data_IF_047298793687
#
_entry.id   IF_047298793687
#
_cell.length_a   1.000
_cell.length_b   1.000
_cell.length_c   1.000
_cell.angle_alpha   90.00
_cell.angle_beta   90.00
_cell.angle_gamma   90.00
#
_symmetry.space_group_name_H-M   'P 1'
#
loop_
_entity.id
_entity.type
_entity.pdbx_description
1 polymer ?
#
# COMPACT_ATOMS: atom_id res chain seq x y z
N UNK A 1 22.14 32.45 43.72
CA UNK A 1 21.23 31.82 42.30
C UNK A 1 22.16 30.90 41.61
N UNK A 2 22.13 29.65 41.56
CA UNK A 2 23.22 29.03 40.62
C UNK A 2 21.91 28.46 39.73
N UNK A 3 22.46 29.09 38.56
CA UNK A 3 21.86 29.27 37.26
C UNK A 3 21.54 27.51 36.76
N UNK A 4 20.30 26.54 36.94
CA UNK A 4 20.31 25.36 36.46
C UNK A 4 20.72 25.71 35.11
N UNK A 5 21.88 25.17 34.47
CA UNK A 5 22.08 24.97 33.24
C UNK A 5 21.41 23.46 32.54
N UNK A 6 20.62 23.03 32.29
CA UNK A 6 19.72 22.14 31.97
C UNK A 6 19.99 21.85 30.97
N UNK A 7 20.57 22.13 29.93
CA UNK A 7 20.98 22.41 28.57
C UNK A 7 21.10 20.23 28.78
N UNK A 8 19.90 19.41 27.62
CA UNK A 8 19.97 18.59 27.54
C UNK A 8 21.31 18.75 26.74
N UNK A 9 22.26 18.04 26.88
CA UNK A 9 23.12 17.59 25.49
C UNK A 9 22.79 17.05 25.29
N UNK A 10 22.96 17.39 23.64
CA UNK A 10 22.30 16.80 22.47
C UNK A 10 23.21 15.58 22.07
N UNK A 11 23.07 14.68 23.01
CA UNK A 11 23.92 13.79 23.12
C UNK A 11 23.75 12.77 21.63
N UNK A 12 25.00 13.00 20.76
CA UNK A 12 25.11 12.87 19.28
C UNK A 12 24.62 10.72 19.64
N UNK A 13 24.40 10.32 20.59
CA UNK A 13 24.29 9.04 20.62
C UNK A 13 23.32 8.39 19.67
N UNK A 14 22.36 8.98 19.57
CA UNK A 14 21.06 8.68 18.03
C UNK A 14 21.67 8.10 16.55
N UNK A 15 22.93 8.42 16.90
CA UNK A 15 23.43 7.84 14.68
C UNK A 15 24.16 6.96 14.69
N UNK A 16 23.70 6.08 13.93
CA UNK A 16 24.71 4.96 13.36
C UNK A 16 26.10 5.14 13.48
N UNK A 17 26.53 6.33 13.46
CA UNK A 17 28.05 6.47 13.57
C UNK A 17 28.50 5.89 15.18
N UNK A 18 28.25 5.93 15.87
CA UNK A 18 28.18 5.89 17.20
C UNK A 18 28.23 4.56 17.59
N UNK A 19 27.53 3.26 17.32
CA UNK A 19 27.19 2.17 17.44
C UNK A 19 27.87 1.38 16.63
N UNK A 20 28.19 0.22 16.94
CA UNK A 20 28.87 -0.99 16.29
C UNK A 20 28.01 -1.86 16.03
N UNK A 21 26.83 -1.81 15.25
CA UNK A 21 25.75 -2.81 14.49
C UNK A 21 26.28 -4.53 14.59
N UNK A 22 27.37 -5.07 14.31
CA UNK A 22 27.46 -6.02 14.43
C UNK A 22 27.36 -6.82 15.47
N UNK A 23 27.65 -5.98 16.69
CA UNK A 23 27.31 -6.17 18.30
C UNK A 23 25.50 -7.04 18.32
N UNK A 24 24.77 -6.47 17.26
CA UNK A 24 24.10 -6.69 17.79
C UNK A 24 23.56 -8.57 16.28
N UNK A 25 24.42 -9.06 15.58
CA UNK A 25 24.01 -10.11 14.66
C UNK A 25 23.82 -11.31 15.43
N UNK A 26 22.02 -11.69 15.63
CA UNK A 26 21.79 -12.79 16.16
C UNK A 26 21.47 -14.37 14.91
N UNK A 27 22.29 -15.20 15.25
CA UNK A 27 21.68 -16.15 14.12
C UNK A 27 20.66 -16.85 14.01
N UNK A 28 20.04 -16.42 15.05
CA UNK A 28 18.40 -17.27 15.47
C UNK A 28 17.71 -17.92 14.03
N UNK A 29 17.03 -18.84 13.73
CA UNK A 29 16.26 -19.04 12.39
C UNK A 29 14.91 -18.19 12.40
N UNK A 30 14.46 -18.13 13.70
CA UNK A 30 13.75 -17.36 13.14
C UNK A 30 13.80 -15.92 13.12
N UNK A 31 14.92 -15.49 13.15
CA UNK A 31 15.27 -14.06 13.26
C UNK A 31 15.77 -14.15 11.63
N UNK A 32 16.64 -14.83 10.67
CA UNK A 32 16.44 -15.09 9.46
C UNK A 32 15.19 -15.13 8.70
N UNK A 33 14.11 -16.17 9.31
CA UNK A 33 12.65 -15.84 8.58
C UNK A 33 12.40 -14.58 8.51
N UNK A 34 12.45 -13.90 9.64
CA UNK A 34 11.77 -12.55 9.54
C UNK A 34 12.48 -11.35 8.58
N UNK A 35 13.73 -11.85 8.51
CA UNK A 35 14.76 -11.29 7.36
C UNK A 35 13.96 -10.79 6.13
N UNK A 36 14.15 -12.41 5.88
CA UNK A 36 12.95 -12.93 4.48
C UNK A 36 11.76 -12.40 4.44
N UNK A 37 11.75 -11.92 5.52
CA UNK A 37 9.63 -11.76 4.91
C UNK A 37 9.84 -9.63 4.99
N UNK A 38 11.40 -9.12 5.03
CA UNK A 38 11.30 -7.93 4.88
C UNK A 38 11.21 -7.73 3.12
N UNK A 39 12.21 -8.56 2.52
CA UNK A 39 12.27 -9.15 1.08
C UNK A 39 11.12 -9.41 0.64
N UNK A 40 10.37 -9.94 1.31
CA UNK A 40 8.95 -10.36 0.23
C UNK A 40 7.81 -9.00 0.54
N UNK A 41 7.88 -8.87 1.34
CA UNK A 41 7.46 -6.94 1.52
C UNK A 41 7.75 -5.70 0.65
N UNK A 42 9.21 -5.77 0.18
CA UNK A 42 9.62 -5.12 -1.07
C UNK A 42 9.63 -5.51 -2.35
N UNK A 43 9.49 -6.63 -2.22
CA UNK A 43 9.22 -7.51 -3.68
C UNK A 43 7.79 -7.07 -4.02
N UNK A 44 6.64 -7.37 -2.97
CA UNK A 44 5.44 -7.41 -3.14
C UNK A 44 5.24 -5.68 -3.59
N UNK A 45 5.76 -4.72 -2.61
CA UNK A 45 5.75 -3.34 -3.05
C UNK A 45 6.02 -2.82 -4.72
N UNK A 46 7.24 -3.89 -5.12
CA UNK A 46 7.40 -3.36 -6.69
C UNK A 46 6.79 -4.16 -6.96
N UNK A 47 5.76 -5.48 -7.40
CA UNK A 47 5.01 -6.00 -8.29
C UNK A 47 3.35 -5.36 -8.10
N UNK A 48 3.23 -4.39 -7.46
CA UNK A 48 2.24 -3.79 -6.93
C UNK A 48 2.32 -2.53 -8.29
N UNK A 49 3.23 -2.25 -8.01
CA UNK A 49 3.73 -0.87 -9.17
C UNK A 49 3.99 -1.27 -10.77
N UNK A 50 4.65 -2.58 -11.09
CA UNK A 50 4.47 -3.48 -11.94
C UNK A 50 2.96 -3.49 -12.72
N UNK A 51 2.18 -3.78 -11.77
CA UNK A 51 1.06 -4.06 -12.24
C UNK A 51 0.22 -2.38 -12.18
N UNK A 52 0.57 -1.55 -11.95
CA UNK A 52 -0.53 -0.29 -11.91
C UNK A 52 -0.10 -0.43 -13.38
N UNK A 53 1.37 0.20 -13.40
CA UNK A 53 2.26 0.46 -14.61
C UNK A 53 1.33 -0.24 -16.20
N UNK A 54 1.19 -2.00 -15.50
CA UNK A 54 0.56 -2.78 -16.58
C UNK A 54 -0.92 -2.26 -17.28
N UNK A 55 -1.69 -1.43 -15.81
CA UNK A 55 -3.12 -1.31 -16.16
C UNK A 55 -3.00 0.06 -16.59
N UNK A 56 -2.32 1.40 -16.68
CA UNK A 56 -1.89 2.44 -16.77
C UNK A 56 -2.26 2.45 -18.23
N UNK A 57 -0.66 1.56 -19.14
CA UNK A 57 -0.74 1.51 -20.37
C UNK A 57 -1.59 0.32 -21.12
N UNK A 58 -2.64 -0.28 -20.68
CA UNK A 58 -3.47 -1.27 -21.35
C UNK A 58 -4.70 -0.11 -21.15
N UNK A 59 -5.15 0.61 -20.68
CA UNK A 59 -6.10 1.74 -20.21
C UNK A 59 -5.95 2.84 -20.97
N UNK A 60 -4.19 3.25 -21.80
CA UNK A 60 -4.46 4.17 -22.69
C UNK A 60 -3.66 3.44 -24.33
N UNK A 61 -3.30 2.65 -23.81
CA UNK A 61 -3.38 2.27 -25.72
C UNK A 61 -4.55 1.24 -25.79
N UNK A 62 -4.91 0.33 -25.40
CA UNK A 62 -5.66 -0.89 -25.57
C UNK A 62 -7.16 -0.47 -25.30
N UNK A 63 -7.96 0.38 -25.85
CA UNK A 63 -9.36 1.04 -25.51
C UNK A 63 -10.26 -0.86 -25.83
N UNK A 64 -9.39 -2.03 -25.49
CA UNK A 64 -10.09 -3.64 -25.35
C UNK A 64 -10.43 -3.56 -24.31
N UNK A 65 -9.99 -3.23 -22.78
CA UNK A 65 -9.96 -4.16 -21.32
C UNK A 65 -11.84 -3.30 -21.09
N UNK A 66 -12.41 -3.39 -21.99
CA UNK A 66 -13.75 -3.04 -21.76
C UNK A 66 -14.41 -3.68 -22.46
N UNK A 67 -14.13 -4.41 -23.94
CA UNK A 67 -14.77 -5.05 -24.19
C UNK A 67 -14.78 -6.66 -23.98
N UNK A 68 -13.78 -7.00 -22.75
CA UNK A 68 -13.62 -8.62 -22.36
C UNK A 68 -14.76 -8.43 -21.38
N UNK A 69 -14.55 -6.94 -20.33
CA UNK A 69 -15.75 -7.18 -19.14
C UNK A 69 -16.65 -6.95 -19.83
N UNK A 70 -17.76 -7.16 -20.81
CA UNK A 70 -18.76 -7.20 -20.82
C UNK A 70 -19.44 -5.50 -20.83
N UNK A 71 -18.59 -4.93 -20.75
CA UNK A 71 -19.06 -3.03 -21.57
C UNK A 71 -18.36 -3.11 -22.25
N UNK A 72 -19.31 -2.46 -23.13
CA UNK A 72 -19.30 -2.72 -24.40
C UNK A 72 -19.03 -1.01 -24.98
N UNK A 73 -18.12 -0.99 -26.17
CA UNK A 73 -17.78 0.02 -26.40
C UNK A 73 -18.50 1.99 -26.29
N UNK A 74 -19.90 1.48 -26.00
CA UNK A 74 -21.32 2.48 -25.50
C UNK A 74 -21.70 2.11 -24.60
N UNK A 75 -21.34 1.09 -23.46
CA UNK A 75 -21.90 0.74 -22.27
C UNK A 75 -21.99 1.41 -21.00
N UNK A 76 -22.66 1.83 -20.68
CA UNK A 76 -23.07 2.67 -20.02
C UNK A 76 -22.59 1.67 -18.37
N UNK A 77 -21.76 2.14 -17.39
CA UNK A 77 -21.49 1.70 -16.07
C UNK A 77 -22.64 2.62 -15.19
N UNK A 78 -23.69 2.06 -14.84
CA UNK A 78 -24.64 3.10 -14.22
C UNK A 78 -24.31 2.45 -12.64
N UNK A 79 -23.99 3.25 -12.00
CA UNK A 79 -23.58 3.33 -10.32
C UNK A 79 -24.91 3.94 -9.42
N UNK A 80 -25.90 3.32 -9.27
CA UNK A 80 -26.95 4.30 -8.41
C UNK A 80 -26.99 5.52 -8.52
N UNK A 81 -27.84 5.60 -10.37
CA UNK A 81 -28.65 6.83 -10.39
C UNK A 81 -27.51 7.13 -11.64
N UNK A 82 -26.16 7.06 -11.39
CA UNK A 82 -24.50 7.59 -12.31
C UNK A 82 -24.62 6.88 -13.55
N UNK A 83 -24.90 7.58 -14.77
CA UNK A 83 -24.56 7.30 -15.98
C UNK A 83 -22.95 7.65 -16.38
N UNK A 84 -22.01 6.70 -15.90
CA UNK A 84 -20.74 7.10 -16.48
C UNK A 84 -20.19 6.44 -17.85
N UNK A 85 -20.67 8.01 -18.99
CA UNK A 85 -19.29 7.26 -20.07
C UNK A 85 -17.83 6.90 -19.74
N UNK A 86 -17.72 5.94 -20.78
CA UNK A 86 -16.02 5.02 -20.66
C UNK A 86 -15.16 6.03 -21.03
N UNK A 87 -15.15 7.12 -21.73
CA UNK A 87 -14.76 8.70 -21.37
C UNK A 87 -14.08 9.29 -20.65
N UNK A 88 -15.03 8.89 -19.17
CA UNK A 88 -14.88 9.88 -18.13
C UNK A 88 -14.17 9.00 -17.14
N UNK A 89 -14.35 7.45 -17.01
CA UNK A 89 -13.60 6.75 -16.47
C UNK A 89 -12.00 6.45 -16.89
N UNK A 90 -12.10 6.68 -17.75
CA UNK A 90 -10.68 6.54 -18.56
C UNK A 90 -9.45 7.41 -18.08
N UNK A 91 -10.18 9.10 -17.83
CA UNK A 91 -9.12 10.08 -17.76
C UNK A 91 -8.86 10.03 -15.48
N UNK A 92 -10.53 9.33 -15.42
CA UNK A 92 -10.28 9.23 -13.40
C UNK A 92 -9.26 8.06 -13.23
N UNK A 93 -9.11 7.02 -13.96
CA UNK A 93 -8.48 5.93 -13.63
C UNK A 93 -6.81 6.25 -13.77
N UNK A 94 -6.44 6.97 -14.93
CA UNK A 94 -4.90 7.71 -15.73
C UNK A 94 -4.85 8.72 -14.09
N UNK A 95 -5.50 9.35 -13.70
CA UNK A 95 -5.25 10.55 -13.07
C UNK A 95 -5.04 9.98 -11.31
N UNK A 96 -5.95 8.78 -11.38
CA UNK A 96 -5.40 8.02 -9.80
C UNK A 96 -4.16 7.50 -9.96
N UNK A 97 -3.72 7.02 -11.24
CA UNK A 97 -2.50 6.91 -11.33
C UNK A 97 -1.38 7.06 -11.25
N UNK A 98 -1.66 8.43 -11.78
CA UNK A 98 -0.47 9.61 -11.56
C UNK A 98 -0.38 10.72 -10.59
N UNK A 99 -1.40 10.47 -9.74
CA UNK A 99 -1.72 10.57 -8.59
C UNK A 99 -0.64 9.72 -7.34
N UNK A 100 -1.12 8.50 -7.31
CA UNK A 100 -0.17 7.34 -7.28
C UNK A 100 1.69 7.39 -7.33
N UNK A 101 2.17 7.53 -8.33
CA UNK A 101 3.11 7.89 -8.65
C UNK A 101 3.84 8.90 -8.22
N UNK A 102 2.87 10.47 -7.73
CA UNK A 102 3.40 11.92 -7.41
C UNK A 102 3.47 11.49 -5.99
N UNK A 103 2.50 10.67 -5.40
CA UNK A 103 2.62 10.62 -3.83
C UNK A 103 3.80 9.80 -3.52
N UNK A 104 4.07 8.79 -4.33
CA UNK A 104 5.24 7.94 -4.85
C UNK A 104 6.61 8.51 -4.45
N UNK A 105 6.92 9.31 -5.11
CA UNK A 105 7.82 9.85 -5.27
C UNK A 105 8.38 11.21 -4.41
N UNK A 106 7.26 11.84 -3.60
CA UNK A 106 7.16 12.44 -2.54
C UNK A 106 7.43 11.51 -1.39
N UNK A 107 6.71 10.41 -1.08
CA UNK A 107 7.40 9.65 0.09
C UNK A 107 8.65 9.01 0.03
N UNK A 108 9.14 8.79 -1.14
CA UNK A 108 10.84 8.61 -1.41
C UNK A 108 11.65 9.70 -0.92
N UNK A 109 11.62 10.60 -1.70
CA UNK A 109 12.58 12.01 -1.22
C UNK A 109 12.31 12.43 -0.12
N UNK A 110 10.98 11.97 0.62
CA UNK A 110 10.92 12.32 2.16
C UNK A 110 11.80 11.05 2.84
N UNK A 111 11.80 10.07 2.46
CA UNK A 111 12.69 8.62 2.92
C UNK A 111 13.99 8.93 2.80
N UNK A 112 14.85 9.46 1.48
CA UNK A 112 15.77 9.43 1.37
C UNK A 112 16.34 10.69 2.27
N UNK A 113 15.80 11.79 2.27
CA UNK A 113 16.45 12.34 3.48
C UNK A 113 16.63 12.20 4.47
N UNK A 114 15.70 11.27 5.14
CA UNK A 114 16.12 10.48 6.46
C UNK A 114 16.87 9.78 6.60
N UNK A 115 16.97 9.00 5.27
CA UNK A 115 18.47 7.77 5.11
C UNK A 115 19.73 9.08 5.90
N UNK A 116 20.07 9.77 4.98
CA UNK A 116 20.66 10.66 4.50
C UNK A 116 21.07 11.56 6.22
N UNK A 117 20.28 11.43 6.50
CA UNK A 117 20.43 11.67 8.51
C UNK A 117 20.74 11.12 9.48
N UNK A 118 21.49 9.81 8.83
CA UNK A 118 21.71 8.90 9.69
C UNK A 118 21.49 8.55 11.12
N UNK A 119 20.01 8.97 11.60
CA UNK A 119 19.60 8.75 12.54
C UNK A 119 18.56 7.61 13.27
N UNK A 120 19.01 6.71 13.98
CA UNK A 120 18.67 5.38 14.19
C UNK A 120 17.05 5.29 14.17
N UNK A 121 16.56 6.69 15.06
CA UNK A 121 15.21 6.81 15.49
C UNK A 121 14.46 7.32 14.15
N UNK A 122 14.83 8.23 13.68
CA UNK A 122 14.34 8.49 12.25
C UNK A 122 14.38 6.93 11.11
N UNK A 123 15.46 6.34 11.13
CA UNK A 123 15.37 5.21 10.33
C UNK A 123 14.14 4.05 10.67
N UNK A 124 13.86 4.00 12.11
CA UNK A 124 13.47 3.05 12.26
C UNK A 124 11.66 3.55 12.20
N UNK A 125 11.28 4.85 12.40
CA UNK A 125 10.30 5.21 12.48
C UNK A 125 9.64 5.26 11.01
N UNK A 126 10.42 5.38 9.97
CA UNK A 126 9.86 5.18 8.60
C UNK A 126 10.19 3.87 7.81
N UNK A 127 8.93 3.01 7.68
CA UNK A 127 9.46 1.87 6.83
C UNK A 127 9.96 1.74 5.20
N UNK A 128 10.18 3.06 5.01
CA UNK A 128 11.15 3.15 3.50
C UNK A 128 12.58 3.05 4.12
N UNK A 129 12.74 3.84 5.04
CA UNK A 129 14.33 4.09 5.49
C UNK A 129 14.39 2.17 6.15
N UNK A 130 13.66 2.03 6.94
CA UNK A 130 14.05 0.80 7.39
C UNK A 130 14.05 -0.72 6.49
N UNK A 131 13.60 -0.54 5.52
CA UNK A 131 13.56 -1.68 4.61
C UNK A 131 15.20 -1.62 3.94
N UNK A 132 15.04 -0.04 3.51
CA UNK A 132 16.57 0.05 3.01
C UNK A 132 17.64 -0.41 3.67
N UNK A 133 17.67 0.07 4.78
CA UNK A 133 18.97 -0.55 6.23
C UNK A 133 18.55 -2.15 6.22
N UNK A 134 17.79 -2.76 6.34
CA UNK A 134 17.91 -3.78 6.66
C UNK A 134 18.51 -4.72 5.25
N UNK A 135 17.74 -4.19 3.97
CA UNK A 135 18.44 -5.29 3.09
C UNK A 135 20.00 -4.51 2.41
N UNK A 136 20.44 -3.68 3.11
CA UNK A 136 21.73 -3.46 2.92
C UNK A 136 22.55 -4.61 3.81
N UNK A 137 21.88 -4.33 4.98
CA UNK A 137 22.67 -5.37 6.32
C UNK A 137 21.95 -6.07 7.08
N UNK A 138 22.02 -7.26 7.10
CA UNK A 138 21.49 -8.21 8.18
C UNK A 138 21.48 -7.46 9.77
N UNK A 139 23.09 -6.74 9.76
CA UNK A 139 23.09 -6.15 11.63
C UNK A 139 22.49 -5.28 11.40
N UNK A 140 22.20 -4.55 10.93
CA UNK A 140 20.92 -3.24 10.78
C UNK A 140 19.30 -4.09 11.53
N UNK A 141 19.34 -5.11 10.98
CA UNK A 141 17.87 -5.64 10.71
C UNK A 141 17.65 -6.10 12.27
N UNK A 142 18.98 -6.72 12.48
CA UNK A 142 18.63 -7.54 13.86
C UNK A 142 18.97 -5.84 15.15
N UNK A 143 19.84 -5.26 14.54
CA UNK A 143 19.97 -3.92 16.10
C UNK A 143 18.15 -3.37 15.80
N UNK A 144 17.43 -3.24 14.80
CA UNK A 144 15.97 -2.60 14.90
C UNK A 144 15.18 -4.09 15.35
N UNK A 145 15.49 -5.07 15.23
CA UNK A 145 14.47 -6.05 15.86
C UNK A 145 14.34 -6.26 17.37
N UNK A 146 16.08 -5.85 17.68
CA UNK A 146 15.98 -5.76 18.98
C UNK A 146 15.23 -4.63 19.70
N UNK A 147 15.87 -3.52 19.07
CA UNK A 147 14.82 -1.90 19.43
C UNK A 147 13.26 -2.32 19.73
N UNK A 148 12.91 -3.10 18.35
CA UNK A 148 11.44 -3.40 19.02
C UNK A 148 11.05 -4.26 19.57
N UNK A 149 11.57 -5.20 19.77
CA UNK A 149 11.61 -6.39 21.22
C UNK A 149 11.51 -5.38 22.34
N UNK A 150 12.10 -4.05 22.75
CA UNK A 150 12.56 -3.81 23.39
C UNK A 150 11.02 -2.85 23.93
N UNK A 151 10.23 -2.42 23.25
CA UNK A 151 9.03 -1.59 23.49
C UNK A 151 8.19 -2.13 24.70
N UNK A 152 7.38 -1.58 25.05
CA UNK A 152 5.69 -1.67 25.56
C UNK A 152 4.91 -1.96 24.20
N UNK A 153 3.97 -3.06 24.51
CA UNK A 153 2.99 -3.02 23.11
C UNK A 153 2.09 -1.65 22.98
N UNK A 154 2.03 -1.52 24.00
CA UNK A 154 0.84 0.07 23.93
C UNK A 154 1.40 1.03 22.90
N UNK A 155 2.82 1.18 23.06
CA UNK A 155 3.63 1.92 22.29
C UNK A 155 3.81 1.79 20.57
N UNK A 156 3.36 0.20 20.42
CA UNK A 156 3.45 0.21 19.32
C UNK A 156 2.32 -0.32 18.38
N UNK A 157 0.83 0.05 19.40
CA UNK A 157 -0.34 0.24 18.74
C UNK A 157 -0.66 1.99 18.03
N UNK A 158 0.00 2.60 19.38
CA UNK A 158 -0.17 4.33 19.11
C UNK A 158 1.10 4.43 17.92
N UNK A 159 2.13 3.89 17.76
CA UNK A 159 2.80 4.04 16.96
C UNK A 159 2.25 3.06 15.13
N UNK A 160 1.43 2.67 15.43
CA UNK A 160 0.63 1.44 14.33
C UNK A 160 -0.49 2.81 13.86
N UNK A 161 -1.24 3.19 14.78
CA UNK A 161 -2.18 4.38 14.54
C UNK A 161 -2.08 5.31 13.88
N UNK A 162 -0.57 6.02 14.70
CA UNK A 162 -0.29 7.48 13.91
C UNK A 162 0.28 6.91 12.16
N UNK A 163 1.47 5.73 11.87
CA UNK A 163 1.37 5.53 10.79
C UNK A 163 0.98 5.29 9.87
N UNK A 164 -0.35 4.60 9.99
CA UNK A 164 -1.74 4.39 9.75
C UNK A 164 -2.22 5.58 8.95
N UNK A 165 -2.66 6.94 9.95
CA UNK A 165 -3.25 8.16 9.51
C UNK A 165 -2.10 8.41 8.95
N UNK A 166 -0.73 8.40 8.92
CA UNK A 166 0.31 9.13 8.13
C UNK A 166 0.20 8.69 6.78
N UNK A 167 0.30 7.74 6.42
CA UNK A 167 0.53 6.69 4.78
C UNK A 167 -1.59 6.42 4.29
N UNK A 168 -2.27 7.38 5.17
CA UNK A 168 -3.89 6.70 4.61
C UNK A 168 -4.16 7.95 3.52
N UNK A 169 -3.71 8.93 3.14
CA UNK A 169 -3.88 9.81 2.05
C UNK A 169 -3.54 9.06 1.01
N UNK A 170 -2.74 8.55 0.88
CA UNK A 170 -2.13 7.31 -0.46
C UNK A 170 -3.54 6.74 -0.95
N UNK A 171 -4.23 5.67 0.34
CA UNK A 171 -5.02 4.60 0.60
C UNK A 171 -6.22 5.67 -0.43
N UNK A 172 -6.59 6.25 0.40
CA UNK A 172 -8.05 7.01 0.34
C UNK A 172 -8.15 7.81 -1.01
N UNK A 173 -7.22 8.43 -1.56
CA UNK A 173 -7.11 9.15 -2.93
C UNK A 173 -6.53 8.26 -4.23
N UNK A 174 -5.45 7.59 -4.04
CA UNK A 174 -5.05 6.66 -4.76
C UNK A 174 -5.07 5.40 -4.99
N UNK A 175 -5.99 4.77 -4.10
CA UNK A 175 -6.46 3.67 -4.32
C UNK A 175 -7.94 3.30 -4.23
N UNK A 176 -8.38 4.36 -3.38
CA UNK A 176 -9.95 4.18 -3.45
C UNK A 176 -10.53 4.26 -4.46
N UNK A 177 -10.39 5.31 -4.89
CA UNK A 177 -11.42 5.41 -6.42
C UNK A 177 -11.04 4.07 -7.14
N UNK A 178 -10.10 3.71 -7.00
CA UNK A 178 -9.84 2.35 -8.07
C UNK A 178 -10.59 1.12 -7.61
N UNK A 179 -10.76 1.10 -6.39
CA UNK A 179 -11.01 -0.55 -5.71
C UNK A 179 -12.69 0.08 -5.74
N UNK A 180 -12.97 1.17 -5.70
CA UNK A 180 -14.56 1.73 -5.56
C UNK A 180 -14.95 0.89 -7.35
N UNK A 181 -14.50 1.60 -8.00
CA UNK A 181 -14.72 1.33 -9.84
C UNK A 181 -15.05 -0.19 -9.89
N UNK A 182 -13.51 -1.36 -9.66
CA UNK A 182 -13.54 -2.06 -9.89
C UNK A 182 -14.28 -3.20 -9.27
N UNK A 183 -14.61 -2.70 -7.53
CA UNK A 183 -15.81 -3.49 -6.96
C UNK A 183 -17.36 -3.15 -7.65
N UNK A 184 -17.69 -1.86 -8.17
CA UNK A 184 -18.74 -1.47 -9.14
C UNK A 184 -19.12 -2.28 -10.04
N UNK A 185 -17.73 -2.55 -11.14
CA UNK A 185 -17.76 -3.71 -12.33
C UNK A 185 -18.11 -5.03 -11.79
N UNK A 186 -17.28 -5.47 -10.70
CA UNK A 186 -17.89 -7.05 -10.28
C UNK A 186 -19.20 -6.99 -9.61
N UNK A 187 -19.86 -6.25 -8.94
CA UNK A 187 -21.22 -5.95 -8.43
C UNK A 187 -22.23 -6.38 -9.79
N UNK A 188 -22.20 -5.27 -10.45
CA UNK A 188 -22.68 -5.17 -12.20
C UNK A 188 -22.66 -6.67 -13.11
N UNK A 189 -21.54 -7.32 -12.89
CA UNK A 189 -21.26 -8.16 -13.54
C UNK A 189 -22.33 -9.47 -12.69
N UNK A 190 -21.72 -9.53 -11.18
CA UNK A 190 -22.36 -10.82 -10.78
C UNK A 190 -23.87 -10.62 -10.64
N UNK A 191 -24.80 -9.35 -10.54
CA UNK A 191 -25.95 -9.09 -10.89
C UNK A 191 -26.48 -9.76 -12.31
N UNK A 192 -25.80 -8.98 -13.24
CA UNK A 192 -26.08 -9.44 -14.34
C UNK A 192 -26.41 -11.36 -14.46
N UNK A 193 -25.26 -11.54 -14.07
CA UNK A 193 -25.11 -13.10 -14.09
C UNK A 193 -25.95 -14.13 -13.34
N UNK A 194 -26.11 -13.57 -12.22
CA UNK A 194 -27.34 -13.75 -11.40
C UNK A 194 -28.62 -13.69 -12.10
N UNK A 195 -29.33 -12.38 -12.33
CA UNK A 195 -30.19 -12.32 -12.82
C UNK A 195 -30.64 -13.19 -14.42
N UNK A 196 -29.11 -13.59 -14.94
CA UNK A 196 -29.63 -14.53 -16.30
C UNK A 196 -29.88 -15.58 -15.82
N UNK A 197 -29.51 -16.65 -14.58
CA UNK A 197 -28.87 -17.70 -14.33
C UNK A 197 -30.11 -17.62 -13.25
N UNK A 198 -30.61 -17.14 -12.25
CA UNK A 198 -31.10 -17.40 -11.10
C UNK A 198 -32.88 -17.31 -11.69
N UNK A 199 -33.62 -16.37 -13.14
CA UNK A 199 -34.49 -16.58 -12.94
C UNK A 199 -35.09 -17.68 -14.12
N UNK A 200 -34.20 -18.81 -14.78
CA UNK A 200 -34.49 -19.76 -15.07
C UNK A 200 -34.69 -21.01 -14.00
N UNK A 201 -35.08 -21.10 -12.81
CA UNK A 201 -35.87 -21.82 -12.04
C UNK A 201 -37.14 -21.34 -11.57
N UNK A 202 -37.90 -20.32 -12.45
CA UNK A 202 -39.04 -20.42 -12.00
C UNK A 202 -40.28 -20.55 -13.83
N UNK A 203 -39.40 -20.94 -14.44
CA UNK A 203 -39.97 -20.89 -16.27
C UNK A 203 -40.09 -22.37 -16.48
N UNK A 204 -39.97 -23.35 -15.49
CA UNK A 204 -40.56 -24.28 -15.33
C UNK A 204 -41.86 -24.90 -15.27
N UNK A 205 -42.60 -24.37 -15.91
CA UNK A 205 -44.01 -24.53 -15.74
C UNK A 205 -45.17 -25.34 -14.43
N UNK A 206 -46.04 -25.00 -14.18
CA UNK A 206 -46.85 -25.13 -13.81
C UNK A 206 -47.95 -25.50 -14.95
N UNK A 207 -48.64 -26.75 -15.87
CA UNK A 207 -49.68 -26.52 -16.96
C UNK A 207 -50.42 -26.11 -16.30
N UNK A 208 -51.70 -25.18 -17.05
CA UNK A 208 -52.77 -24.95 -16.66
C UNK A 208 -53.59 -26.06 -16.89
N UNK A 209 -54.48 -26.60 -15.51
CA UNK A 209 -54.91 -28.23 -15.72
C UNK A 209 -56.36 -27.34 -15.10
N UNK A 210 -57.27 -27.55 -16.41
CA UNK A 210 -58.78 -27.43 -15.97
C UNK A 210 -59.19 -26.34 -15.62
#
# INVERSE_FOLDING_TARGET
MSQNDWKRQKVQDHKFDFIDVDDYIDNSPWRKFKYSLVFAMVIKGILIYCADLWTAVNLLVSQQWTSTLGVNQGGQIAFQSLTITFEVYKWIFAACIVLSFILLAWDMKKAVAIIQSRDISYAFTTMIAYRYYAIKSYAHFCLFSKIHSSKKQIDDIAFFCFFTFRGWKRLMFADGPRQVINGIILITLISGHWKSNGLAIWDYGFPDAL
#
